data_IF_571062768323
#
_entry.id   IF_571062768323
#
_cell.length_a   1.000
_cell.length_b   1.000
_cell.length_c   1.000
_cell.angle_alpha   90.00
_cell.angle_beta   90.00
_cell.angle_gamma   90.00
#
_symmetry.space_group_name_H-M   'P 1'
#
loop_
_entity.id
_entity.type
_entity.pdbx_description
1 polymer ?
#
# COMPACT_ATOMS: atom_id res chain seq x y z
N UNK A 1 -19.16 30.55 -55.64
CA UNK A 1 -19.79 30.44 -54.29
C UNK A 1 -19.00 31.47 -53.17
N UNK A 2 -18.93 32.17 -52.92
CA UNK A 2 -18.07 33.34 -52.07
C UNK A 2 -19.12 33.10 -50.95
N UNK A 3 -17.93 32.68 -49.46
CA UNK A 3 -19.07 32.81 -48.14
C UNK A 3 -18.44 33.87 -47.57
N UNK A 4 -19.29 34.96 -47.24
CA UNK A 4 -19.33 36.29 -46.83
C UNK A 4 -18.44 36.06 -45.61
N UNK A 5 -17.44 36.65 -45.94
CA UNK A 5 -16.69 36.71 -43.65
C UNK A 5 -17.22 37.60 -43.33
N UNK A 6 -17.47 37.13 -41.69
CA UNK A 6 -18.34 37.70 -40.99
C UNK A 6 -17.88 39.06 -40.08
N UNK A 7 -18.18 40.19 -39.92
CA UNK A 7 -17.11 41.37 -39.45
C UNK A 7 -16.64 40.64 -37.93
N UNK A 8 -15.51 41.16 -37.33
CA UNK A 8 -14.87 40.97 -35.89
C UNK A 8 -15.42 41.30 -35.31
N UNK A 9 -16.36 40.25 -34.33
CA UNK A 9 -17.18 40.53 -33.38
C UNK A 9 -16.16 40.93 -32.18
N UNK A 10 -16.56 42.42 -31.80
CA UNK A 10 -16.16 42.59 -30.55
C UNK A 10 -16.36 41.22 -29.45
N UNK A 11 -15.94 41.53 -28.16
CA UNK A 11 -15.49 40.71 -26.97
C UNK A 11 -16.95 41.57 -26.63
N UNK A 12 -17.79 40.23 -26.38
CA UNK A 12 -18.85 41.22 -25.47
C UNK A 12 -18.34 42.29 -24.25
N UNK A 13 -19.42 43.02 -24.05
CA UNK A 13 -19.01 44.16 -23.11
C UNK A 13 -19.05 43.56 -21.68
N UNK A 14 -18.54 44.25 -20.89
CA UNK A 14 -18.68 43.21 -19.10
C UNK A 14 -19.57 43.69 -18.94
N UNK A 15 -20.42 44.31 -18.97
CA UNK A 15 -22.02 44.48 -18.82
C UNK A 15 -23.25 43.55 -19.34
N UNK A 16 -22.68 43.27 -20.44
CA UNK A 16 -23.39 41.52 -20.91
C UNK A 16 -22.90 40.61 -20.46
N UNK A 17 -21.75 40.41 -20.04
CA UNK A 17 -21.23 38.97 -19.57
C UNK A 17 -21.15 39.15 -18.02
N UNK A 18 -21.85 40.13 -17.37
CA UNK A 18 -22.10 40.38 -15.86
C UNK A 18 -23.76 39.77 -15.70
N UNK A 19 -24.73 39.89 -16.96
CA UNK A 19 -26.06 39.96 -16.39
C UNK A 19 -25.72 37.94 -16.56
N UNK A 20 -25.47 37.27 -16.72
CA UNK A 20 -25.44 35.91 -16.91
C UNK A 20 -24.61 35.69 -15.26
N UNK A 21 -25.98 35.35 -14.56
CA UNK A 21 -25.59 34.72 -13.04
C UNK A 21 -24.15 34.23 -12.67
N UNK A 22 -23.35 34.59 -11.91
CA UNK A 22 -22.18 34.38 -11.80
C UNK A 22 -22.01 32.86 -11.50
N UNK A 23 -21.40 31.89 -12.33
CA UNK A 23 -20.85 30.51 -12.03
C UNK A 23 -21.22 30.43 -10.29
N UNK A 24 -21.23 29.54 -10.05
CA UNK A 24 -21.86 28.67 -8.42
C UNK A 24 -20.78 28.42 -7.65
N UNK A 25 -19.90 29.87 -7.44
CA UNK A 25 -18.37 30.09 -6.43
C UNK A 25 -19.11 29.81 -5.19
N UNK A 26 -20.24 29.56 -5.01
CA UNK A 26 -20.88 29.16 -3.53
C UNK A 26 -20.50 27.40 -3.39
N UNK A 27 -20.35 26.58 -4.29
CA UNK A 27 -20.26 25.43 -4.29
C UNK A 27 -18.49 25.27 -3.96
N UNK A 28 -17.75 26.12 -4.56
CA UNK A 28 -15.96 26.12 -4.11
C UNK A 28 -15.69 26.73 -3.02
N UNK A 29 -16.56 27.94 -2.53
CA UNK A 29 -16.41 28.55 -1.04
C UNK A 29 -17.01 27.51 -0.31
N UNK A 30 -18.15 26.65 -0.34
CA UNK A 30 -18.67 25.61 0.28
C UNK A 30 -17.76 24.52 1.40
N UNK A 31 -17.19 24.09 0.32
CA UNK A 31 -16.06 23.26 -0.11
C UNK A 31 -14.55 23.90 1.03
N UNK A 32 -14.47 25.11 0.87
CA UNK A 32 -13.60 25.37 2.00
C UNK A 32 -13.86 26.40 3.28
N UNK A 33 -15.25 26.71 3.21
CA UNK A 33 -15.79 27.24 4.68
C UNK A 33 -16.05 25.33 5.57
N UNK A 34 -15.56 24.42 4.99
CA UNK A 34 -15.92 23.56 5.76
C UNK A 34 -14.66 23.31 6.04
N UNK A 35 -13.58 23.66 6.23
CA UNK A 35 -12.13 23.69 7.17
C UNK A 35 -12.10 24.79 8.39
N UNK A 36 -13.01 25.54 8.46
CA UNK A 36 -13.18 26.45 9.96
C UNK A 36 -14.26 25.78 11.08
N UNK A 37 -14.24 24.56 10.70
CA UNK A 37 -15.09 23.39 11.77
C UNK A 37 -13.96 22.70 12.45
N UNK A 38 -13.27 23.23 13.75
CA UNK A 38 -12.72 22.50 14.48
C UNK A 38 -12.70 21.09 15.20
N UNK A 39 -14.36 21.14 15.32
CA UNK A 39 -14.37 19.59 15.42
C UNK A 39 -14.39 18.49 14.50
N UNK A 40 -14.80 19.03 13.05
CA UNK A 40 -14.32 18.17 12.36
C UNK A 40 -13.27 17.57 11.59
N UNK A 41 -12.09 18.87 11.92
CA UNK A 41 -10.85 18.55 12.01
C UNK A 41 -9.90 17.52 12.94
N UNK A 42 -10.99 17.45 13.85
CA UNK A 42 -10.50 16.67 15.48
C UNK A 42 -10.47 15.36 14.46
N UNK A 43 -12.16 15.43 14.49
CA UNK A 43 -12.97 14.06 13.97
C UNK A 43 -11.86 13.32 13.04
N UNK A 44 -11.21 13.88 11.97
CA UNK A 44 -10.34 13.23 10.76
C UNK A 44 -8.83 12.99 11.63
N UNK A 45 -8.32 14.42 12.41
CA UNK A 45 -7.34 13.49 12.70
C UNK A 45 -7.22 12.77 13.31
N UNK A 46 -8.03 12.51 14.54
CA UNK A 46 -8.46 11.28 15.68
C UNK A 46 -8.57 10.03 14.31
N UNK A 47 -9.22 9.91 13.79
CA UNK A 47 -9.63 8.76 12.56
C UNK A 47 -7.94 8.84 12.03
N UNK A 48 -7.21 9.84 11.43
CA UNK A 48 -5.83 9.15 11.06
C UNK A 48 -4.89 8.85 12.02
N UNK A 49 -4.49 9.68 13.05
CA UNK A 49 -4.00 9.29 14.12
C UNK A 49 -3.89 7.73 14.27
N UNK A 50 -5.16 7.11 14.67
CA UNK A 50 -5.90 5.90 15.06
C UNK A 50 -5.31 4.61 13.89
N UNK A 51 -5.34 5.30 12.73
CA UNK A 51 -4.86 4.33 11.04
C UNK A 51 -3.43 4.30 11.18
N UNK A 52 -3.02 5.55 11.71
CA UNK A 52 -1.69 5.45 11.91
C UNK A 52 -0.58 4.69 12.93
N UNK A 53 -1.36 4.62 13.65
CA UNK A 53 -1.23 4.05 14.73
C UNK A 53 -0.97 2.62 15.20
N UNK A 54 -2.43 2.34 14.38
CA UNK A 54 -2.58 0.48 14.09
C UNK A 54 -1.80 0.26 12.86
N UNK A 55 -1.57 1.07 11.63
CA UNK A 55 -0.25 0.18 10.87
C UNK A 55 1.24 0.29 11.60
N UNK A 56 1.14 1.09 12.45
CA UNK A 56 3.26 1.22 13.32
C UNK A 56 3.04 0.15 14.24
N UNK A 57 1.58 -0.07 14.50
CA UNK A 57 1.62 -1.43 15.42
C UNK A 57 2.03 -2.42 14.90
N UNK A 58 1.01 -2.47 13.77
CA UNK A 58 1.24 -3.94 13.08
C UNK A 58 2.69 -3.79 11.98
N UNK A 59 3.43 -2.77 12.21
CA UNK A 59 4.69 -3.08 11.19
C UNK A 59 5.69 -3.70 12.13
N UNK A 60 5.57 -3.17 13.74
CA UNK A 60 6.70 -3.16 14.42
C UNK A 60 6.70 -4.67 14.94
N UNK A 61 4.78 -5.08 15.26
CA UNK A 61 5.02 -6.51 15.32
C UNK A 61 5.50 -7.28 14.32
N UNK A 62 5.01 -7.08 12.89
CA UNK A 62 5.88 -7.69 11.73
C UNK A 62 7.30 -7.61 11.94
N UNK A 63 7.93 -6.86 12.10
CA UNK A 63 9.51 -6.51 11.99
C UNK A 63 10.16 -7.74 13.06
N UNK A 64 9.51 -7.59 14.26
CA UNK A 64 10.07 -8.94 14.96
C UNK A 64 9.42 -9.92 15.05
N UNK A 65 8.52 -10.66 14.76
CA UNK A 65 8.23 -11.57 13.70
C UNK A 65 9.23 -12.32 12.44
N UNK A 66 9.86 -10.84 11.55
CA UNK A 66 11.02 -10.98 10.32
C UNK A 66 12.11 -11.75 11.69
N UNK A 67 12.69 -11.34 12.67
CA UNK A 67 13.95 -11.70 13.31
C UNK A 67 14.49 -12.94 12.83
N UNK A 68 13.44 -13.69 13.25
CA UNK A 68 13.71 -15.09 13.21
C UNK A 68 14.34 -15.75 11.76
N UNK A 69 13.44 -15.34 10.97
CA UNK A 69 13.60 -15.73 9.82
C UNK A 69 14.43 -14.93 9.29
N UNK A 70 15.49 -13.84 9.19
CA UNK A 70 16.58 -13.20 8.98
C UNK A 70 17.62 -14.16 9.79
N UNK A 71 17.56 -14.25 10.90
CA UNK A 71 18.63 -15.02 11.73
C UNK A 71 18.86 -16.48 10.75
N UNK A 72 17.62 -16.97 10.58
CA UNK A 72 17.81 -18.22 9.73
C UNK A 72 18.74 -18.72 8.42
N UNK A 73 18.39 -17.36 7.71
CA UNK A 73 19.02 -17.15 6.47
C UNK A 73 20.82 -16.68 6.74
N UNK A 74 20.73 -15.77 7.54
CA UNK A 74 22.28 -15.41 7.99
C UNK A 74 23.20 -16.59 8.63
N UNK A 75 22.61 -17.18 9.47
CA UNK A 75 23.01 -18.76 10.07
C UNK A 75 23.27 -19.61 9.51
N UNK A 76 22.69 -19.96 8.64
CA UNK A 76 22.69 -21.04 7.49
C UNK A 76 23.46 -20.35 6.21
N UNK A 77 23.76 -19.03 5.69
CA UNK A 77 24.34 -18.49 4.53
C UNK A 77 26.14 -18.51 5.22
N UNK A 78 26.29 -18.63 6.43
CA UNK A 78 28.05 -18.14 6.96
C UNK A 78 27.84 -19.75 7.30
N UNK A 79 27.07 -20.23 7.94
CA UNK A 79 28.06 -21.96 8.15
C UNK A 79 27.56 -22.75 6.54
N UNK A 80 27.12 -22.08 5.50
CA UNK A 80 27.00 -23.14 3.87
C UNK A 80 28.47 -24.07 3.88
N UNK A 81 29.27 -23.41 3.78
CA UNK A 81 30.68 -24.06 3.61
C UNK A 81 31.77 -24.98 4.66
N UNK A 82 31.05 -24.66 6.18
CA UNK A 82 32.16 -25.29 6.87
C UNK A 82 31.03 -25.77 7.99
N UNK A 83 30.18 -26.65 7.59
CA UNK A 83 29.23 -27.19 8.58
C UNK A 83 29.54 -28.89 8.53
N UNK A 84 30.31 -29.45 9.09
CA UNK A 84 31.27 -30.89 9.93
C UNK A 84 29.98 -31.64 10.06
N UNK A 85 28.84 -31.25 10.54
CA UNK A 85 27.91 -32.23 10.78
C UNK A 85 26.89 -32.91 9.55
N UNK A 86 26.64 -32.04 8.79
CA UNK A 86 25.46 -32.07 7.29
C UNK A 86 25.46 -30.71 6.45
N UNK A 87 26.43 -31.09 5.19
CA UNK A 87 26.06 -29.74 4.40
C UNK A 87 24.59 -29.54 4.38
N UNK A 88 23.87 -30.62 4.62
CA UNK A 88 22.24 -30.22 4.21
C UNK A 88 21.28 -29.26 5.25
N UNK A 89 22.04 -28.97 6.33
CA UNK A 89 21.07 -28.31 6.95
C UNK A 89 21.29 -26.68 7.14
N UNK A 90 22.46 -26.08 6.70
CA UNK A 90 22.21 -24.53 6.02
C UNK A 90 21.16 -24.30 5.18
N UNK A 91 21.17 -25.29 3.75
CA UNK A 91 20.37 -25.11 3.23
C UNK A 91 18.97 -25.01 3.51
N UNK A 92 18.60 -25.98 4.39
CA UNK A 92 17.27 -25.80 4.58
C UNK A 92 16.88 -24.54 5.74
N UNK A 93 17.59 -24.06 6.39
CA UNK A 93 17.78 -22.90 6.86
C UNK A 93 17.41 -22.07 5.65
N UNK A 94 18.05 -22.12 5.48
CA UNK A 94 18.38 -20.71 3.80
C UNK A 94 16.84 -20.64 3.15
N UNK A 95 16.30 -21.88 3.08
CA UNK A 95 15.48 -21.78 1.64
C UNK A 95 13.77 -21.84 2.99
N UNK A 96 13.65 -22.11 4.07
CA UNK A 96 12.92 -22.10 4.87
C UNK A 96 12.17 -20.31 5.62
N UNK A 97 13.56 -19.72 5.76
CA UNK A 97 13.64 -18.66 6.17
C UNK A 97 13.61 -17.58 5.42
N UNK A 98 13.86 -17.71 4.42
CA UNK A 98 13.44 -16.52 2.62
C UNK A 98 12.09 -17.00 1.83
N UNK A 99 11.73 -18.22 2.16
CA UNK A 99 9.89 -18.15 2.14
C UNK A 99 9.28 -17.99 3.07
N UNK A 100 9.65 -17.88 4.33
CA UNK A 100 8.87 -16.89 5.10
C UNK A 100 8.99 -15.26 5.34
N UNK A 101 10.00 -14.81 4.89
CA UNK A 101 10.55 -13.59 4.69
C UNK A 101 9.27 -13.13 3.54
N UNK A 102 9.39 -13.95 2.43
CA UNK A 102 8.31 -13.46 0.68
C UNK A 102 7.05 -13.56 1.63
N UNK A 103 6.74 -14.35 1.99
CA UNK A 103 5.23 -14.45 2.92
C UNK A 103 5.19 -13.60 3.57
N UNK A 104 5.64 -12.74 4.53
CA UNK A 104 5.67 -12.03 5.38
C UNK A 104 5.31 -10.65 4.42
N UNK A 105 6.43 -10.15 3.00
CA UNK A 105 6.41 -9.38 2.60
C UNK A 105 4.97 -9.57 1.79
N UNK A 106 4.70 -10.31 1.31
CA UNK A 106 3.27 -10.35 0.01
C UNK A 106 2.32 -10.43 0.79
N UNK A 107 2.46 -10.72 2.49
CA UNK A 107 1.03 -10.35 3.10
C UNK A 107 0.92 -8.67 3.44
N UNK A 108 1.75 -8.14 3.67
CA UNK A 108 2.22 -6.63 3.77
C UNK A 108 1.75 -5.79 2.62
N UNK A 109 2.14 -6.34 1.36
CA UNK A 109 1.79 -5.66 -0.06
C UNK A 109 0.43 -6.07 -0.06
N UNK A 110 -0.15 -7.00 0.21
CA UNK A 110 -1.66 -6.95 0.44
C UNK A 110 -2.27 -6.32 1.13
N UNK A 111 -1.76 -6.21 2.00
CA UNK A 111 -2.74 -5.38 3.46
C UNK A 111 -2.49 -3.93 3.02
N UNK A 112 -1.93 -3.80 2.03
CA UNK A 112 -1.66 -2.13 1.30
C UNK A 112 -2.40 -1.89 0.12
N UNK A 113 -2.68 -3.72 -0.73
CA UNK A 113 -3.32 -2.91 -1.90
C UNK A 113 -5.08 -3.28 -1.73
N UNK A 114 -5.49 -3.83 -0.57
CA UNK A 114 -6.98 -4.11 -0.49
C UNK A 114 -7.72 -4.23 1.17
N UNK A 115 -8.19 -3.19 1.47
CA UNK A 115 -8.55 -3.02 2.43
C UNK A 115 -9.85 -4.00 2.86
N UNK A 116 -10.72 -5.07 1.57
CA UNK A 116 -12.21 -5.45 1.29
C UNK A 116 -11.84 -6.78 1.09
N UNK A 117 -11.94 -7.79 2.20
CA UNK A 117 -11.96 -9.38 1.75
C UNK A 117 -11.19 -9.81 1.52
N UNK A 118 -10.18 -10.53 2.02
CA UNK A 118 -9.15 -11.97 1.74
C UNK A 118 -9.74 -13.27 1.89
N UNK A 119 -9.61 -13.47 1.05
CA UNK A 119 -9.78 -15.20 1.04
C UNK A 119 -8.15 -15.65 0.90
N UNK A 120 -7.44 -16.87 1.39
CA UNK A 120 -5.92 -16.83 1.45
C UNK A 120 -5.23 -16.72 0.60
N UNK A 121 -4.39 -15.77 -0.05
CA UNK A 121 -3.97 -15.22 -1.65
C UNK A 121 -3.38 -16.36 -1.64
N UNK A 122 -3.27 -17.23 -3.28
CA UNK A 122 -3.21 -17.98 -3.96
C UNK A 122 -1.91 -18.43 -4.02
N UNK A 123 -1.01 -17.71 -3.52
CA UNK A 123 0.76 -17.85 -3.19
C UNK A 123 0.91 -18.49 -2.07
N UNK A 124 0.36 -17.67 -0.50
CA UNK A 124 -0.16 -18.63 0.42
C UNK A 124 0.34 -20.63 0.29
N UNK A 125 -0.82 -20.29 -0.43
CA UNK A 125 -1.25 -22.07 -0.86
C UNK A 125 -0.35 -22.56 -1.65
N UNK A 126 0.83 -22.01 -2.63
CA UNK A 126 2.28 -22.55 -3.06
C UNK A 126 2.79 -22.96 -2.54
N UNK A 127 3.28 -21.92 -1.72
CA UNK A 127 4.29 -21.73 -0.57
C UNK A 127 3.92 -23.29 0.58
N UNK A 128 2.73 -23.06 0.86
CA UNK A 128 2.64 -24.33 1.36
C UNK A 128 2.66 -26.01 0.91
N UNK A 129 2.41 -25.78 -0.22
CA UNK A 129 2.41 -26.89 -0.70
C UNK A 129 4.34 -27.33 -1.40
N UNK A 130 4.82 -25.88 -1.67
CA UNK A 130 6.88 -25.94 -2.03
C UNK A 130 6.95 -26.39 -0.24
N UNK A 131 6.58 -26.12 0.46
CA UNK A 131 7.25 -26.62 1.98
C UNK A 131 6.72 -27.80 2.14
N UNK A 132 5.70 -28.41 2.23
CA UNK A 132 5.32 -29.77 1.81
C UNK A 132 6.35 -30.54 1.33
N UNK A 133 6.41 -30.42 0.09
CA UNK A 133 6.97 -31.34 -1.00
C UNK A 133 8.97 -31.13 -0.32
N UNK A 134 9.25 -29.80 -0.09
CA UNK A 134 10.48 -29.64 0.70
C UNK A 134 10.97 -30.39 1.77
N UNK A 135 9.86 -30.97 2.74
CA UNK A 135 9.79 -31.58 4.17
C UNK A 135 9.75 -33.25 3.67
N UNK A 136 9.07 -33.26 2.67
CA UNK A 136 9.18 -34.99 2.01
C UNK A 136 10.02 -35.29 1.37
N UNK A 137 10.92 -34.62 1.01
CA UNK A 137 12.48 -34.56 0.34
C UNK A 137 12.90 -34.64 1.34
N UNK A 138 12.99 -34.28 2.51
CA UNK A 138 14.37 -34.28 3.19
C UNK A 138 13.57 -34.56 4.50
#
# INVERSE_FOLDING_TARGET
MAVPSAPPELPPSYEEASNDAPPSYERLFGDFRRVDSPKGLAVFLKQAFDFILGTLAAAIVLAILNIVPILMVIIGSLNRHDCAVNSNIPVWLIVTGTVSLIRSAINFFYRFKDQQKQPRPILVRLFDGILSVFFAIW
#
